data_IF_632923750343
#
_entry.id   IF_632923750343
#
_cell.length_a   1.000
_cell.length_b   1.000
_cell.length_c   1.000
_cell.angle_alpha   90.00
_cell.angle_beta   90.00
_cell.angle_gamma   90.00
#
_symmetry.space_group_name_H-M   'P 1'
#
loop_
_entity.id
_entity.type
_entity.pdbx_description
1 polymer ?
#
# COMPACT_ATOMS: atom_id res chain seq x y z
N UNK A 1 -4.85 -5.07 6.82
CA UNK A 1 -3.76 -4.08 6.00
C UNK A 1 -5.33 -3.52 5.28
N UNK A 2 -5.84 -2.51 5.39
CA UNK A 2 -6.40 -1.59 5.02
C UNK A 2 -6.16 -0.40 3.60
N UNK A 3 -6.78 -0.35 2.52
CA UNK A 3 -6.50 0.68 1.33
C UNK A 3 -7.41 1.26 1.14
N UNK A 4 -7.24 3.44 1.64
CA UNK A 4 -8.30 4.15 1.31
C UNK A 4 -7.33 4.53 0.26
N UNK A 5 -8.27 5.13 -0.53
CA UNK A 5 -7.96 6.41 -1.60
C UNK A 5 -8.79 7.78 -2.00
N UNK A 6 -8.19 8.81 -1.62
CA UNK A 6 -8.71 10.08 -1.57
C UNK A 6 -8.73 10.67 -2.68
N UNK A 7 -9.18 10.91 -3.72
CA UNK A 7 -8.88 11.81 -5.14
C UNK A 7 -8.94 13.33 -5.00
N UNK A 8 -8.42 13.90 -5.73
CA UNK A 8 -8.35 15.07 -5.97
C UNK A 8 -9.69 15.98 -6.04
N UNK A 9 -10.18 16.98 -5.26
CA UNK A 9 -11.27 17.57 -5.11
C UNK A 9 -10.65 18.87 -6.43
N UNK A 10 -10.00 19.39 -6.50
CA UNK A 10 -9.74 20.46 -7.19
C UNK A 10 -8.21 20.52 -7.86
N UNK A 11 -7.69 20.89 -8.99
CA UNK A 11 -6.56 20.83 -9.30
C UNK A 11 -6.21 22.91 -10.48
N UNK A 12 -5.47 22.88 -10.65
CA UNK A 12 -5.37 23.93 -11.71
C UNK A 12 -3.62 23.71 -11.93
N UNK A 13 -3.30 24.26 -13.31
CA UNK A 13 -1.99 24.83 -13.56
C UNK A 13 -1.87 26.50 -13.60
N UNK A 14 -0.97 26.63 -12.45
CA UNK A 14 -0.51 28.42 -13.31
C UNK A 14 0.93 29.17 -13.61
N UNK A 15 0.42 29.43 -14.65
CA UNK A 15 1.85 29.77 -15.45
C UNK A 15 2.11 31.48 -14.84
N UNK A 16 3.63 31.95 -15.13
CA UNK A 16 4.05 32.80 -14.57
C UNK A 16 3.77 33.85 -15.65
N UNK A 17 3.54 35.07 -15.14
CA UNK A 17 2.99 36.68 -15.81
C UNK A 17 2.00 36.14 -16.54
N UNK A 18 0.77 35.18 -16.39
CA UNK A 18 -0.61 34.76 -17.28
C UNK A 18 -1.66 34.78 -16.43
N UNK A 19 -2.89 34.79 -17.01
CA UNK A 19 -3.99 35.04 -16.34
C UNK A 19 -4.72 33.31 -16.87
N UNK A 20 -3.76 32.63 -18.03
CA UNK A 20 -4.44 31.71 -18.06
C UNK A 20 -4.74 30.74 -17.05
N UNK A 21 -5.78 29.87 -16.99
CA UNK A 21 -6.15 29.12 -16.15
C UNK A 21 -6.85 27.85 -16.79
N UNK A 22 -5.91 26.97 -16.65
CA UNK A 22 -6.15 25.16 -17.38
C UNK A 22 -6.51 24.34 -16.25
N UNK A 23 -7.41 24.62 -15.42
CA UNK A 23 -7.90 23.59 -14.59
C UNK A 23 -8.48 22.33 -15.04
N UNK A 24 -9.36 22.55 -16.26
CA UNK A 24 -10.27 21.19 -16.56
C UNK A 24 -9.24 20.79 -18.01
N UNK A 25 -7.79 20.77 -17.86
CA UNK A 25 -7.36 20.11 -18.40
C UNK A 25 -6.74 18.79 -18.21
N UNK A 26 -7.18 17.37 -19.16
CA UNK A 26 -7.05 16.25 -18.75
C UNK A 26 -5.25 15.82 -18.68
N UNK A 27 -4.40 16.83 -18.78
CA UNK A 27 -3.07 17.04 -17.87
C UNK A 27 -2.31 18.17 -17.56
N UNK A 28 -1.63 18.13 -16.76
CA UNK A 28 -0.54 19.49 -15.93
C UNK A 28 0.68 18.93 -16.64
N UNK A 29 1.02 20.43 -17.08
CA UNK A 29 2.57 20.60 -17.72
C UNK A 29 3.22 21.34 -16.60
N UNK A 30 4.60 21.15 -15.82
CA UNK A 30 5.19 21.71 -15.56
C UNK A 30 6.50 21.87 -16.27
N UNK A 31 6.87 23.26 -16.58
CA UNK A 31 7.69 23.56 -17.76
C UNK A 31 8.74 24.59 -16.49
N UNK A 32 9.95 25.15 -17.38
CA UNK A 32 10.54 26.24 -17.21
C UNK A 32 11.42 26.46 -18.31
N UNK A 33 12.02 27.51 -18.48
CA UNK A 33 12.53 28.71 -19.40
C UNK A 33 12.17 29.96 -20.00
N UNK A 34 11.42 29.49 -21.49
CA UNK A 34 10.76 30.94 -21.37
C UNK A 34 9.44 30.87 -21.02
N UNK A 35 9.06 30.50 -19.69
CA UNK A 35 8.17 30.59 -18.71
C UNK A 35 8.59 29.88 -17.64
N UNK A 36 7.24 29.64 -16.94
CA UNK A 36 7.10 28.83 -15.86
C UNK A 36 5.99 28.45 -15.43
N UNK A 37 6.02 27.21 -14.84
CA UNK A 37 4.28 26.58 -14.46
C UNK A 37 4.55 25.95 -13.38
N UNK A 38 3.44 25.95 -12.36
CA UNK A 38 2.94 25.24 -11.14
C UNK A 38 1.83 24.41 -11.57
N UNK A 39 1.61 23.25 -11.04
CA UNK A 39 0.37 22.60 -10.88
C UNK A 39 0.09 22.57 -9.37
N UNK A 40 -1.02 23.20 -8.77
CA UNK A 40 -2.02 23.14 -8.03
C UNK A 40 -2.87 22.21 -7.83
N UNK A 41 -3.37 21.88 -6.59
CA UNK A 41 -4.42 20.90 -6.70
C UNK A 41 -4.80 20.35 -4.86
N UNK A 42 -5.81 20.41 -4.52
CA UNK A 42 -6.32 20.25 -3.53
C UNK A 42 -7.13 18.50 -3.56
N UNK A 43 -6.83 17.75 -2.25
CA UNK A 43 -7.35 16.44 -1.72
C UNK A 43 -8.11 16.38 -1.24
N UNK A 44 -9.54 15.93 -1.73
CA UNK A 44 -10.93 15.15 -0.68
C UNK A 44 -10.10 14.35 0.46
N UNK A 45 -10.63 15.01 1.68
CA UNK A 45 -9.98 13.91 3.06
C UNK A 45 -11.30 13.42 3.66
N UNK A 46 -12.52 14.22 2.98
CA UNK A 46 -13.94 14.24 4.32
C UNK A 46 -14.35 12.80 3.94
N UNK A 47 -14.45 11.76 3.22
CA UNK A 47 -14.13 10.22 3.62
C UNK A 47 -13.52 9.86 4.52
N UNK A 48 -12.08 9.77 4.22
CA UNK A 48 -11.03 9.16 4.40
C UNK A 48 -11.40 9.94 6.43
N UNK A 49 -11.68 11.19 6.27
CA UNK A 49 -12.02 11.92 7.93
C UNK A 49 -13.50 11.42 8.62
N UNK A 50 -14.37 10.98 7.94
CA UNK A 50 -15.71 10.21 8.23
C UNK A 50 -15.52 8.65 8.86
N UNK A 51 -14.92 8.15 8.16
CA UNK A 51 -14.40 6.80 8.53
C UNK A 51 -13.21 6.52 9.63
N UNK A 52 -12.08 7.99 9.75
CA UNK A 52 -11.44 8.21 11.30
C UNK A 52 -12.48 7.89 12.36
N UNK A 53 -13.31 9.28 12.28
CA UNK A 53 -14.00 9.38 13.09
C UNK A 53 -15.15 8.21 13.58
N UNK A 54 -15.62 7.57 12.72
CA UNK A 54 -16.80 6.66 13.14
C UNK A 54 -15.74 5.58 13.44
N UNK A 55 -14.53 5.75 13.62
CA UNK A 55 -13.70 4.28 14.24
C UNK A 55 -13.57 3.26 12.76
N UNK A 56 -13.90 3.35 11.97
CA UNK A 56 -13.56 2.01 10.59
C UNK A 56 -12.34 2.44 10.44
N UNK A 57 -11.76 3.10 10.51
CA UNK A 57 -9.84 3.66 9.87
C UNK A 57 -9.36 4.04 11.33
N UNK A 58 -8.12 3.34 11.36
CA UNK A 58 -7.13 3.80 12.73
C UNK A 58 -6.25 4.14 12.78
N UNK A 59 -5.62 5.80 12.62
CA UNK A 59 -4.41 6.13 12.41
C UNK A 59 -3.54 5.43 13.27
N UNK A 60 -2.37 4.88 13.11
CA UNK A 60 -1.47 4.84 13.97
C UNK A 60 -0.41 5.23 13.56
N UNK A 61 1.27 4.48 14.08
CA UNK A 61 2.53 4.73 13.54
C UNK A 61 3.14 3.82 12.32
N UNK A 62 2.01 3.27 11.79
CA UNK A 62 2.52 2.10 10.83
C UNK A 62 1.53 3.13 9.86
N UNK A 63 0.79 3.56 9.62
CA UNK A 63 -0.13 4.39 9.03
C UNK A 63 0.69 4.95 7.77
N UNK A 64 0.71 5.19 6.37
CA UNK A 64 1.23 6.02 5.47
C UNK A 64 0.25 6.66 4.33
N UNK A 65 0.34 7.80 4.09
CA UNK A 65 -0.44 8.30 3.01
C UNK A 65 0.60 8.81 2.17
N UNK A 66 0.30 8.25 1.04
CA UNK A 66 1.42 8.42 -0.50
C UNK A 66 0.52 9.04 -1.49
N UNK A 67 1.14 10.51 -1.95
CA UNK A 67 0.89 11.08 -3.21
C UNK A 67 1.02 10.50 -4.51
N UNK A 68 0.07 9.74 -5.35
CA UNK A 68 0.20 9.05 -6.63
C UNK A 68 -0.22 9.97 -7.69
N UNK A 69 0.76 10.73 -8.62
CA UNK A 69 0.73 10.84 -9.60
C UNK A 69 1.47 9.97 -11.08
N UNK A 70 0.44 9.67 -12.56
CA UNK A 70 1.13 9.16 -13.13
C UNK A 70 1.45 10.09 -14.22
N UNK A 71 2.92 9.89 -14.75
CA UNK A 71 3.12 10.59 -15.84
C UNK A 71 2.83 10.50 -16.94
N UNK A 72 2.45 11.11 -18.02
CA UNK A 72 1.54 11.56 -19.43
C UNK A 72 2.72 10.24 -20.33
N UNK A 73 3.86 10.01 -19.99
CA UNK A 73 4.54 9.28 -21.16
C UNK A 73 4.35 7.84 -20.07
N UNK A 74 3.68 7.18 -21.63
CA UNK A 74 3.89 5.73 -21.35
C UNK A 74 5.23 4.78 -22.20
N UNK A 75 6.00 4.26 -21.94
CA UNK A 75 6.99 4.02 -22.69
C UNK A 75 7.61 4.96 -23.46
N UNK A 76 7.78 4.04 -24.71
CA UNK A 76 8.62 4.33 -26.11
C UNK A 76 8.64 5.62 -27.05
N UNK A 77 9.38 6.56 -26.99
CA UNK A 77 8.59 8.03 -27.70
C UNK A 77 8.21 8.21 -28.72
N UNK A 78 7.89 7.05 -28.98
CA UNK A 78 7.26 6.85 -30.48
C UNK A 78 5.70 7.00 -30.37
N UNK A 79 5.20 7.18 -28.75
CA UNK A 79 4.00 6.60 -29.04
C UNK A 79 3.17 8.25 -28.89
N UNK A 80 4.04 8.98 -28.63
CA UNK A 80 3.42 10.37 -28.16
C UNK A 80 3.90 11.37 -29.05
N UNK A 81 4.71 11.11 -30.22
CA UNK A 81 5.27 12.10 -31.05
C UNK A 81 6.06 13.15 -30.16
N UNK A 82 7.37 12.88 -30.87
CA UNK A 82 8.80 13.28 -30.16
C UNK A 82 9.05 14.81 -30.00
N UNK A 83 7.63 15.56 -30.09
CA UNK A 83 7.47 16.90 -29.61
C UNK A 83 6.26 16.83 -28.65
N UNK A 84 6.45 17.52 -27.60
CA UNK A 84 5.00 17.99 -27.44
C UNK A 84 4.39 19.16 -28.25
N UNK A 85 3.45 19.19 -28.33
CA UNK A 85 2.54 20.66 -29.25
C UNK A 85 3.16 21.81 -29.27
N UNK A 86 3.93 22.55 -28.24
CA UNK A 86 4.37 23.85 -27.39
C UNK A 86 6.06 23.45 -28.19
N UNK A 87 6.46 22.42 -28.89
CA UNK A 87 8.19 22.09 -28.87
C UNK A 87 8.98 22.09 -28.05
N UNK A 88 8.65 22.47 -26.32
CA UNK A 88 8.91 21.70 -25.21
C UNK A 88 9.69 20.27 -25.69
N UNK A 89 11.05 20.94 -24.79
CA UNK A 89 11.63 19.13 -24.61
C UNK A 89 11.57 19.03 -23.57
N UNK A 90 11.47 17.05 -23.35
CA UNK A 90 11.57 16.59 -22.34
C UNK A 90 12.84 17.04 -21.34
N UNK A 91 12.51 16.93 -20.14
CA UNK A 91 14.00 17.25 -18.92
C UNK A 91 14.04 16.12 -18.39
N UNK A 92 15.23 16.01 -18.62
CA UNK A 92 16.19 14.62 -18.04
C UNK A 92 16.77 15.30 -16.54
N UNK A 93 16.93 14.16 -15.32
CA UNK A 93 17.89 14.42 -14.00
C UNK A 93 17.21 15.77 -13.59
N UNK A 94 16.61 16.23 -13.21
CA UNK A 94 15.53 17.24 -12.56
C UNK A 94 15.20 17.04 -10.79
N UNK A 95 14.84 17.95 -10.19
CA UNK A 95 14.09 18.11 -8.93
C UNK A 95 12.88 18.83 -8.90
N UNK A 96 11.56 18.37 -8.80
CA UNK A 96 10.80 19.08 -8.51
C UNK A 96 9.84 19.26 -6.43
N UNK A 97 8.87 20.35 -6.60
CA UNK A 97 9.32 20.53 -5.05
C UNK A 97 7.98 20.49 -4.79
N UNK A 98 7.84 19.95 -3.74
CA UNK A 98 6.27 19.57 -3.27
C UNK A 98 5.72 20.82 -2.08
N UNK A 99 5.27 21.36 -2.46
CA UNK A 99 5.18 23.18 -1.38
C UNK A 99 3.59 22.65 -0.42
N UNK A 100 3.45 23.31 0.44
CA UNK A 100 1.83 23.43 1.02
C UNK A 100 1.37 25.26 0.43
N UNK A 101 0.35 25.37 0.07
CA UNK A 101 -0.57 26.06 -0.12
C UNK A 101 -1.33 26.13 1.21
N UNK A 102 -1.13 27.63 1.10
CA UNK A 102 -1.84 28.51 2.87
C UNK A 102 -3.14 29.56 2.99
N UNK A 103 -3.43 29.34 1.50
CA UNK A 103 -4.79 30.28 1.37
C UNK A 103 -5.38 29.44 0.34
N UNK A 104 -6.99 29.55 0.59
CA UNK A 104 -8.11 29.15 -0.57
C UNK A 104 -7.75 29.75 -1.47
N UNK A 105 -8.26 29.01 -2.75
CA UNK A 105 -8.39 29.09 -4.02
C UNK A 105 -9.27 28.43 -4.61
N UNK A 106 -10.13 29.41 -5.54
CA UNK A 106 -10.99 28.33 -7.01
C UNK A 106 -10.66 27.29 -8.09
N UNK A 107 -11.09 26.90 -8.67
CA UNK A 107 -10.13 25.78 -9.58
C UNK A 107 -10.43 26.58 -11.14
N UNK A 108 -11.51 27.56 -11.14
CA UNK A 108 -11.99 27.80 -12.41
C UNK A 108 -12.39 26.64 -12.92
N UNK A 109 -12.56 27.21 -14.39
CA UNK A 109 -12.92 26.11 -15.64
C UNK A 109 -12.35 26.29 -17.01
N UNK A 110 -11.12 26.62 -16.74
CA UNK A 110 -10.16 27.27 -18.11
C UNK A 110 -9.64 25.60 -18.45
N UNK A 111 -9.44 25.20 -19.73
CA UNK A 111 -9.04 24.48 -20.60
C UNK A 111 -7.84 24.00 -21.50
N UNK A 112 -7.35 25.24 -21.69
CA UNK A 112 -6.21 25.42 -22.30
C UNK A 112 -5.10 26.46 -22.09
N UNK A 113 -3.40 25.80 -22.33
CA UNK A 113 -2.60 26.69 -21.96
C UNK A 113 -2.72 28.15 -23.30
N UNK A 114 -3.37 28.27 -24.07
CA UNK A 114 -2.70 29.52 -24.73
C UNK A 114 -4.72 30.29 -25.03
N UNK A 115 -5.27 29.91 -24.11
CA UNK A 115 -6.48 30.60 -23.60
C UNK A 115 -6.39 31.65 -22.66
N UNK A 116 -5.53 32.88 -22.73
CA UNK A 116 -5.05 33.83 -21.55
C UNK A 116 -6.71 34.10 -21.03
N UNK A 117 -7.89 33.86 -21.25
CA UNK A 117 -9.55 34.34 -20.85
C UNK A 117 -9.70 35.13 -22.05
N UNK A 118 -10.87 35.37 -22.95
CA UNK A 118 -11.76 36.02 -23.21
C UNK A 118 -11.61 37.47 -22.43
N UNK A 119 -11.26 39.08 -23.01
CA UNK A 119 -11.33 40.02 -22.14
C UNK A 119 -12.65 40.32 -21.99
N UNK A 120 -13.38 40.48 -21.61
CA UNK A 120 -14.64 41.30 -20.72
C UNK A 120 -15.08 42.27 -22.08
N UNK A 121 -14.28 42.91 -22.46
CA UNK A 121 -14.63 44.23 -23.20
C UNK A 121 -15.20 44.17 -24.47
N UNK A 122 -14.55 42.90 -24.99
CA UNK A 122 -15.15 42.93 -26.39
C UNK A 122 -16.40 41.41 -26.39
N UNK A 123 -17.39 41.79 -25.62
CA UNK A 123 -18.72 41.08 -26.08
C UNK A 123 -18.95 39.66 -25.85
N UNK A 124 -19.73 39.03 -25.36
CA UNK A 124 -20.43 37.86 -25.46
C UNK A 124 -19.98 36.49 -24.95
N UNK A 125 -18.86 36.32 -23.99
CA UNK A 125 -18.48 35.13 -24.43
C UNK A 125 -18.04 35.44 -22.11
N UNK A 126 -19.30 35.11 -21.32
CA UNK A 126 -19.16 34.98 -19.85
C UNK A 126 -18.50 33.47 -19.12
N UNK A 127 -16.83 33.62 -19.87
CA UNK A 127 -16.48 32.09 -18.99
C UNK A 127 -15.33 32.98 -18.30
N UNK A 128 -15.81 32.74 -16.93
CA UNK A 128 -15.11 33.00 -16.03
C UNK A 128 -13.84 31.97 -15.85
N UNK A 129 -13.06 32.09 -16.54
CA UNK A 129 -11.57 31.57 -16.33
C UNK A 129 -10.86 31.96 -15.66
N UNK A 130 -10.74 32.92 -14.44
CA UNK A 130 -9.90 33.52 -14.24
C UNK A 130 -9.78 32.79 -12.77
N UNK A 131 -10.52 32.47 -11.77
CA UNK A 131 -10.10 31.58 -10.92
C UNK A 131 -8.75 30.87 -10.80
N UNK A 132 -7.98 31.04 -10.05
CA UNK A 132 -6.37 30.47 -9.38
C UNK A 132 -5.99 30.58 -11.11
N UNK A 133 -4.99 31.60 -11.22
CA UNK A 133 -3.75 31.85 -12.04
C UNK A 133 -2.64 32.72 -11.33
N UNK A 134 -1.70 33.42 -12.08
CA UNK A 134 -0.67 34.02 -11.19
C UNK A 134 -0.63 34.66 -10.13
N UNK A 135 -1.74 35.63 -10.47
CA UNK A 135 -2.47 36.63 -10.02
C UNK A 135 -3.49 36.31 -8.96
N UNK A 136 -4.55 36.26 -9.33
CA UNK A 136 -6.07 35.58 -8.47
C UNK A 136 -5.60 34.35 -7.95
N UNK A 137 -6.17 34.12 -6.91
CA UNK A 137 -6.88 32.83 -6.05
C UNK A 137 -8.64 32.69 -6.23
N UNK A 138 -8.94 33.62 -6.38
CA UNK A 138 -10.40 33.80 -6.36
C UNK A 138 -11.09 34.66 -7.69
N UNK A 139 -12.07 34.53 -8.26
CA UNK A 139 -12.37 35.77 -8.77
C UNK A 139 -12.37 37.32 -8.41
N UNK A 140 -12.15 37.36 -7.43
CA UNK A 140 -12.57 38.89 -6.69
C UNK A 140 -10.81 38.68 -5.83
N UNK A 141 -9.96 38.17 -5.53
CA UNK A 141 -8.70 38.13 -4.38
C UNK A 141 -7.77 37.61 -4.98
N UNK A 142 -6.99 38.35 -4.87
CA UNK A 142 -5.55 38.07 -5.63
C UNK A 142 -4.54 36.94 -4.29
N UNK A 143 -3.68 36.30 -4.92
CA UNK A 143 -2.35 35.97 -3.58
C UNK A 143 -2.11 36.85 -3.14
N UNK A 144 -1.63 36.51 -2.41
CA UNK A 144 -0.30 37.09 -0.82
C UNK A 144 0.53 37.38 -1.82
N UNK A 145 1.11 36.00 -2.76
CA UNK A 145 2.43 36.29 -3.16
C UNK A 145 2.18 35.82 -4.83
N UNK A 146 1.96 36.48 -5.78
CA UNK A 146 2.05 36.13 -7.17
C UNK A 146 2.78 34.79 -7.24
N UNK A 147 1.97 33.73 -7.67
CA UNK A 147 2.17 32.52 -8.15
C UNK A 147 2.62 31.27 -6.75
N UNK A 148 2.42 32.03 -5.37
CA UNK A 148 1.81 30.99 -4.80
C UNK A 148 3.36 30.51 -3.90
N UNK A 149 4.73 30.56 -4.00
CA UNK A 149 5.46 29.84 -4.41
C UNK A 149 6.80 31.17 -3.90
N UNK A 150 7.43 31.43 -2.40
CA UNK A 150 8.21 32.45 -2.51
C UNK A 150 9.25 31.81 -1.78
N UNK A 151 10.54 32.82 -1.59
CA UNK A 151 11.47 32.07 -0.45
C UNK A 151 10.88 32.28 0.69
N UNK A 152 10.55 31.29 1.86
CA UNK A 152 9.77 30.83 2.71
C UNK A 152 8.79 30.39 3.06
N UNK A 153 8.19 29.78 1.73
CA UNK A 153 7.50 28.90 1.97
C UNK A 153 7.57 27.32 1.71
N UNK A 154 6.72 26.78 2.54
CA UNK A 154 7.12 25.25 3.11
C UNK A 154 7.03 24.35 2.45
N UNK A 155 8.19 23.69 1.72
CA UNK A 155 8.10 22.87 1.15
C UNK A 155 8.37 21.47 1.67
N UNK A 156 7.49 20.61 1.62
CA UNK A 156 7.37 19.23 2.01
C UNK A 156 8.21 18.14 1.50
N UNK A 157 8.55 18.10 0.19
CA UNK A 157 9.70 17.09 -0.05
C UNK A 157 10.18 17.65 -1.47
N UNK A 158 11.60 17.19 -1.65
CA UNK A 158 11.95 17.39 -3.04
C UNK A 158 11.83 16.21 -3.45
N UNK A 159 11.27 16.15 -4.73
CA UNK A 159 10.71 14.64 -5.90
C UNK A 159 12.20 14.55 -6.64
N UNK A 160 13.15 13.98 -6.29
CA UNK A 160 14.48 13.52 -7.48
C UNK A 160 13.74 12.97 -9.06
N UNK A 161 14.11 13.36 -10.08
CA UNK A 161 13.37 12.37 -11.22
C UNK A 161 14.94 12.05 -12.16
N UNK A 162 15.29 10.92 -12.41
CA UNK A 162 16.67 10.59 -12.96
C UNK A 162 16.48 10.72 -14.45
N UNK A 163 15.19 10.37 -15.04
CA UNK A 163 14.19 9.78 -16.46
C UNK A 163 13.34 11.17 -17.05
N UNK A 164 12.99 11.51 -16.06
CA UNK A 164 11.84 12.45 -16.40
C UNK A 164 10.29 11.49 -16.73
N UNK A 165 10.57 10.59 -16.29
CA UNK A 165 9.47 9.79 -17.04
C UNK A 165 8.51 9.00 -15.45
N UNK A 166 9.23 9.29 -14.75
CA UNK A 166 9.17 8.71 -13.41
C UNK A 166 7.45 8.97 -13.02
N UNK A 167 6.66 8.22 -12.28
CA UNK A 167 5.85 8.74 -11.44
C UNK A 167 6.12 8.67 -10.40
N UNK A 168 5.37 10.40 -9.79
CA UNK A 168 5.29 10.78 -8.12
C UNK A 168 4.48 9.48 -7.23
N UNK A 169 5.45 8.97 -6.33
CA UNK A 169 4.90 8.31 -5.01
C UNK A 169 5.94 8.94 -4.12
N UNK A 170 5.40 9.94 -3.19
CA UNK A 170 5.64 10.58 -2.22
C UNK A 170 5.08 10.24 -0.78
N UNK A 171 5.54 10.36 0.28
CA UNK A 171 5.13 10.15 1.86
C UNK A 171 4.87 11.42 1.93
N UNK A 172 3.18 11.60 2.13
CA UNK A 172 2.76 13.08 2.61
C UNK A 172 2.33 12.96 4.24
N UNK A 173 2.45 12.21 4.64
CA UNK A 173 1.83 11.31 6.00
C UNK A 173 1.77 12.56 6.60
N UNK A 174 2.83 12.98 7.54
CA UNK A 174 2.45 13.91 8.20
C UNK A 174 1.49 15.17 7.71
N UNK A 175 1.33 15.61 6.66
CA UNK A 175 0.92 16.69 6.04
C UNK A 175 -1.02 15.85 6.30
N UNK A 176 -1.44 14.81 6.09
CA UNK A 176 -2.33 14.06 5.59
C UNK A 176 -2.49 14.39 7.52
N UNK A 177 -2.22 13.43 8.43
CA UNK A 177 -1.98 13.61 9.68
C UNK A 177 -2.52 14.72 10.50
N UNK A 178 -2.08 15.79 10.26
CA UNK A 178 -1.86 16.97 10.45
C UNK A 178 -3.57 17.43 10.16
N UNK A 179 -4.13 17.32 9.14
CA UNK A 179 -5.22 17.73 8.69
C UNK A 179 -6.22 16.54 9.15
N UNK A 180 -6.12 15.39 9.48
CA UNK A 180 -7.48 14.51 10.22
C UNK A 180 -6.89 14.98 11.52
N UNK A 181 -6.21 14.26 12.29
CA UNK A 181 -6.14 14.37 13.48
C UNK A 181 -5.96 16.00 14.41
N UNK A 182 -5.23 16.84 13.61
CA UNK A 182 -5.21 17.81 14.36
C UNK A 182 -6.07 19.46 14.03
N UNK A 183 -6.51 18.67 12.67
CA UNK A 183 -7.65 19.58 12.35
C UNK A 183 -7.15 20.82 11.56
N UNK A 184 -5.80 21.11 10.96
CA UNK A 184 -5.24 21.61 10.30
C UNK A 184 -6.20 22.25 8.78
N UNK A 185 -6.34 23.33 8.56
CA UNK A 185 -6.61 23.84 7.65
C UNK A 185 -6.45 22.97 6.13
N UNK A 186 -7.24 22.43 4.91
CA UNK A 186 -6.56 21.85 4.00
C UNK A 186 -6.36 23.08 2.84
N UNK A 187 -5.67 23.80 2.57
CA UNK A 187 -5.92 24.79 1.35
C UNK A 187 -4.95 23.63 -0.19
N UNK A 188 -4.56 22.65 0.12
CA UNK A 188 -4.21 21.68 -0.96
C UNK A 188 -2.42 22.17 -1.28
N UNK A 189 -2.08 21.29 -2.03
CA UNK A 189 -0.50 21.27 -2.43
C UNK A 189 -0.33 21.90 -3.91
N UNK A 190 0.96 22.45 -3.66
CA UNK A 190 1.30 22.40 -5.11
C UNK A 190 2.67 22.05 -5.75
N UNK A 191 2.93 21.42 -6.68
CA UNK A 191 4.10 20.99 -7.24
C UNK A 191 4.56 22.23 -8.66
N UNK A 192 6.07 21.70 -8.56
CA UNK A 192 6.82 23.19 -9.02
C UNK A 192 8.49 22.87 -9.56
N UNK A 193 8.90 23.08 -10.29
CA UNK A 193 10.62 22.74 -10.27
C UNK A 193 11.04 24.34 -9.55
N UNK A 194 11.99 23.88 -8.91
CA UNK A 194 12.34 24.49 -7.78
C UNK A 194 12.72 26.18 -8.07
N UNK A 195 11.95 27.11 -7.15
CA UNK A 195 11.92 28.52 -7.01
C UNK A 195 13.36 29.54 -7.96
N UNK A 196 14.56 28.80 -8.14
CA UNK A 196 15.63 29.06 -8.63
C UNK A 196 15.39 29.52 -10.13
N UNK A 197 14.70 28.19 -10.98
CA UNK A 197 13.89 28.30 -12.36
C UNK A 197 13.19 29.40 -12.69
N UNK A 198 12.53 30.15 -11.37
CA UNK A 198 11.46 30.72 -11.86
C UNK A 198 11.75 31.98 -12.81
N UNK A 199 12.56 32.70 -12.42
CA UNK A 199 13.20 34.17 -12.52
C UNK A 199 14.35 33.69 -13.78
N UNK A 200 14.71 32.35 -14.48
CA UNK A 200 15.77 31.96 -15.56
C UNK A 200 15.26 32.16 -16.57
N UNK A 201 15.70 32.52 -18.02
CA UNK A 201 15.41 32.10 -19.28
C UNK A 201 16.38 31.67 -19.72
N UNK A 202 15.99 30.26 -20.64
CA UNK A 202 16.69 29.79 -21.18
C UNK A 202 16.26 29.55 -22.74
N UNK A 203 16.77 29.03 -23.76
CA UNK A 203 17.00 29.12 -25.14
C UNK A 203 15.57 28.30 -25.60
N UNK A 204 15.45 26.69 -24.50
CA UNK A 204 14.70 25.53 -24.86
C UNK A 204 14.09 25.44 -23.52
N UNK A 205 12.38 25.37 -23.92
CA UNK A 205 11.91 25.43 -22.61
C UNK A 205 11.85 23.49 -22.18
N UNK A 206 12.01 23.36 -20.64
CA UNK A 206 11.91 21.68 -20.22
C UNK A 206 10.72 21.56 -19.92
N UNK A 207 10.39 20.29 -19.42
CA UNK A 207 9.25 20.34 -19.15
C UNK A 207 9.03 18.78 -18.47
N UNK A 208 8.09 18.37 -17.76
CA UNK A 208 7.13 16.99 -17.34
C UNK A 208 5.80 17.87 -17.19
N UNK A 209 5.15 16.48 -17.45
CA UNK A 209 3.50 16.48 -17.48
C UNK A 209 2.92 15.17 -17.20
N UNK A 210 1.60 15.81 -16.10
CA UNK A 210 1.17 13.89 -15.17
C UNK A 210 0.07 14.46 -15.76
N UNK A 211 -0.87 13.10 -15.45
CA UNK A 211 -2.62 13.15 -15.83
C UNK A 211 -2.79 14.05 -14.36
N UNK A 212 -4.25 14.78 -14.59
CA UNK A 212 -4.86 15.61 -13.92
C UNK A 212 -6.17 14.18 -13.53
N UNK A 213 -7.52 15.31 -12.24
CA UNK A 213 -8.54 14.66 -12.20
C UNK A 213 -9.48 14.67 -13.28
N UNK A 214 -9.28 15.40 -14.10
CA UNK A 214 -10.02 15.46 -15.59
C UNK A 214 -9.49 14.37 -16.85
N UNK A 215 -8.61 13.84 -16.69
CA UNK A 215 -8.26 12.80 -17.16
C UNK A 215 -8.75 11.88 -18.26
N UNK A 216 -10.23 12.00 -17.35
CA UNK A 216 -10.92 10.82 -17.83
C UNK A 216 -10.48 9.08 -18.37
N UNK A 217 -9.73 8.99 -17.63
CA UNK A 217 -8.69 7.73 -17.57
C UNK A 217 -8.75 7.02 -16.25
N UNK A 218 -8.20 6.05 -15.73
CA UNK A 218 -7.66 5.17 -14.87
C UNK A 218 -6.43 6.03 -13.96
N UNK A 219 -5.49 6.83 -14.99
CA UNK A 219 -4.71 7.09 -13.69
C UNK A 219 -4.96 9.06 -13.73
N UNK A 220 -6.29 8.64 -13.23
CA UNK A 220 -6.48 10.08 -12.06
C UNK A 220 -5.90 10.09 -10.88
N UNK A 221 -5.31 11.26 -10.28
CA UNK A 221 -4.05 11.08 -8.97
C UNK A 221 -4.94 10.87 -7.87
N UNK A 222 -4.81 10.59 -7.06
CA UNK A 222 -4.67 10.36 -5.49
C UNK A 222 -4.19 10.19 -4.59
N UNK A 223 -4.62 10.25 -3.12
CA UNK A 223 -3.38 9.95 -2.17
C UNK A 223 -3.94 8.43 -1.86
N UNK A 224 -3.30 7.36 -1.67
CA UNK A 224 -3.08 6.05 -1.47
C UNK A 224 -3.26 6.16 0.48
N UNK A 225 -3.82 5.72 1.18
CA UNK A 225 -3.82 5.98 2.58
C UNK A 225 -3.89 4.02 2.98
N UNK A 226 -2.54 3.76 3.67
CA UNK A 226 -2.28 2.33 4.13
C UNK A 226 -2.26 2.08 5.59
N UNK A 227 -3.35 1.11 5.93
CA UNK A 227 -3.68 1.38 7.28
C UNK A 227 -3.09 -0.09 7.72
N UNK A 228 -2.60 -0.42 8.49
CA UNK A 228 -1.83 -1.32 9.25
C UNK A 228 -3.25 -1.61 10.56
N UNK A 229 -4.12 -3.00 9.74
CA UNK A 229 -5.19 -2.79 10.77
C UNK A 229 -5.63 -4.51 11.08
N UNK A 230 -4.54 -5.23 10.47
CA UNK A 230 -3.94 -6.65 10.92
C UNK A 230 -4.84 -6.83 12.31
N UNK A 231 -5.62 -7.27 12.55
CA UNK A 231 -6.15 -8.42 13.69
C UNK A 231 -5.95 -9.44 13.53
N UNK A 232 -4.67 -9.59 14.50
CA UNK A 232 -4.27 -11.36 14.21
C UNK A 232 -4.79 -12.23 15.74
N UNK A 233 -5.78 -12.30 15.48
CA UNK A 233 -6.27 -13.32 16.82
C UNK A 233 -5.53 -14.61 16.80
N UNK A 234 -4.73 -14.97 18.02
CA UNK A 234 -3.86 -15.74 18.31
C UNK A 234 -4.54 -16.98 18.88
N UNK A 235 -5.50 -16.89 18.77
CA UNK A 235 -6.38 -17.99 18.78
C UNK A 235 -6.26 -19.55 18.52
N UNK A 236 -5.99 -19.82 17.54
CA UNK A 236 -5.25 -21.14 16.55
C UNK A 236 -4.01 -21.17 16.70
N UNK A 237 -3.56 -19.97 16.88
CA UNK A 237 -1.90 -20.32 16.95
C UNK A 237 -1.80 -19.43 18.49
N UNK A 238 -2.22 -19.55 19.77
CA UNK A 238 -1.50 -19.21 20.90
C UNK A 238 0.01 -20.16 21.61
N UNK A 239 0.87 -19.05 21.59
CA UNK A 239 2.51 -19.83 21.95
C UNK A 239 2.91 -19.26 23.22
N UNK A 240 2.66 -20.39 24.17
CA UNK A 240 3.36 -20.91 25.28
C UNK A 240 4.65 -19.54 25.78
N UNK A 241 4.76 -18.82 26.68
CA UNK A 241 5.94 -17.78 27.21
C UNK A 241 5.88 -17.05 26.42
N UNK A 242 4.73 -16.11 25.59
CA UNK A 242 4.79 -14.90 25.07
C UNK A 242 3.00 -14.37 25.71
N UNK A 243 3.09 -13.17 25.10
CA UNK A 243 1.94 -12.48 25.35
C UNK A 243 1.99 -11.66 24.05
N UNK A 244 -0.08 -12.55 23.69
CA UNK A 244 -0.82 -12.44 22.47
C UNK A 244 -1.94 -11.83 22.59
N UNK A 245 -2.79 -12.06 21.48
CA UNK A 245 -3.35 -11.03 21.75
C UNK A 245 -5.17 -12.06 21.08
N UNK A 246 -5.66 -12.25 22.20
CA UNK A 246 -7.48 -12.74 21.35
C UNK A 246 -8.29 -11.30 21.41
N UNK A 247 -9.49 -11.98 20.60
CA UNK A 247 -10.51 -10.70 20.35
C UNK A 247 -12.06 -11.03 20.40
N UNK A 248 -12.67 -9.83 20.92
CA UNK A 248 -14.25 -10.46 21.16
C UNK A 248 -15.05 -9.80 19.80
N UNK A 249 -15.58 -10.48 18.81
CA UNK A 249 -15.93 -9.51 17.33
C UNK A 249 -17.56 -9.22 18.36
N UNK A 250 -18.15 -7.61 18.39
CA UNK A 250 -19.89 -7.98 18.53
C UNK A 250 -20.49 -7.16 17.54
N UNK A 251 -21.25 -7.89 16.61
CA UNK A 251 -22.44 -7.22 16.03
C UNK A 251 -24.11 -7.54 16.12
N UNK A 252 -25.03 -6.76 15.45
CA UNK A 252 -25.76 -6.66 15.66
C UNK A 252 -26.81 -6.32 14.63
N UNK A 253 -27.11 -7.80 14.07
CA UNK A 253 -27.89 -7.58 12.38
C UNK A 253 -25.74 -8.04 11.75
N UNK A 254 -25.51 -7.28 10.81
CA UNK A 254 -24.80 -7.23 10.05
C UNK A 254 -23.47 -6.30 10.08
N UNK A 255 -23.95 -5.25 11.11
CA UNK A 255 -22.91 -4.29 11.74
C UNK A 255 -22.00 -4.63 13.02
N UNK A 256 -21.22 -4.06 12.97
CA UNK A 256 -20.50 -3.81 13.77
C UNK A 256 -21.00 -3.39 15.51
N UNK A 257 -20.84 -3.21 16.52
CA UNK A 257 -21.92 -2.64 17.57
C UNK A 257 -20.85 -2.62 18.90
N UNK A 258 -21.10 -1.04 19.68
CA UNK A 258 -20.19 -0.65 20.52
C UNK A 258 -21.11 -1.81 21.75
N UNK A 259 -20.09 -2.65 22.90
CA UNK A 259 -21.03 -2.65 24.23
C UNK A 259 -20.73 -1.47 25.05
N UNK A 260 -21.58 -1.47 25.88
CA UNK A 260 -22.34 0.00 26.95
C UNK A 260 -20.77 -0.14 28.01
N UNK A 261 -20.01 -1.13 27.79
CA UNK A 261 -19.07 -0.98 28.98
C UNK A 261 -17.65 -1.93 28.34
N UNK A 262 -16.45 -1.78 28.78
CA UNK A 262 -15.31 -2.56 28.59
C UNK A 262 -15.38 -4.57 28.99
N UNK A 263 -15.85 -5.51 28.04
CA UNK A 263 -15.49 -6.53 28.63
C UNK A 263 -14.55 -7.05 29.69
N UNK A 264 -14.66 -7.95 30.36
CA UNK A 264 -13.74 -8.59 31.21
C UNK A 264 -13.41 -9.81 30.73
N UNK A 265 -12.12 -10.33 31.00
CA UNK A 265 -11.62 -11.85 30.63
C UNK A 265 -11.49 -12.80 31.65
N UNK A 266 -11.62 -14.03 31.86
CA UNK A 266 -11.17 -15.09 32.53
C UNK A 266 -10.75 -16.34 31.86
N UNK A 267 -9.80 -16.87 31.76
CA UNK A 267 -9.21 -17.89 31.10
C UNK A 267 -9.14 -19.03 32.12
N UNK A 268 -10.17 -20.26 31.72
CA UNK A 268 -10.05 -21.46 31.92
C UNK A 268 -9.32 -22.47 31.28
N UNK A 269 -8.86 -23.20 32.54
CA UNK A 269 -8.70 -24.77 31.62
C UNK A 269 -9.45 -26.04 31.32
N UNK A 270 -9.06 -26.71 31.09
CA UNK A 270 -10.30 -28.03 30.36
C UNK A 270 -10.85 -28.51 31.49
N UNK A 271 -10.71 -28.46 32.63
CA UNK A 271 -11.49 -28.76 33.84
C UNK A 271 -12.13 -27.70 34.54
N UNK A 272 -12.72 -26.78 33.84
CA UNK A 272 -13.38 -25.30 33.82
C UNK A 272 -13.12 -24.79 35.55
N UNK A 273 -11.36 -24.68 35.44
CA UNK A 273 -10.75 -24.03 37.15
C UNK A 273 -9.94 -22.77 36.27
N UNK A 274 -10.08 -21.56 36.76
CA UNK A 274 -9.75 -20.09 36.44
C UNK A 274 -8.27 -20.50 36.77
N UNK A 275 -7.27 -19.79 35.82
CA UNK A 275 -5.96 -20.30 35.70
C UNK A 275 -5.69 -18.95 36.38
N UNK A 276 -4.93 -19.29 38.15
CA UNK A 276 -4.20 -18.30 38.67
C UNK A 276 -3.54 -17.17 37.53
N UNK A 277 -3.32 -15.73 38.34
CA UNK A 277 -3.45 -14.73 37.70
C UNK A 277 -4.20 -14.28 35.86
N UNK A 278 -4.87 -14.81 35.75
CA UNK A 278 -5.46 -14.98 34.39
C UNK A 278 -7.16 -14.61 34.50
N UNK A 279 -7.73 -13.69 35.44
CA UNK A 279 -8.80 -13.43 35.98
C UNK A 279 -9.37 -11.66 36.04
N UNK A 280 -9.95 -11.87 35.76
CA UNK A 280 -10.51 -10.13 35.48
C UNK A 280 -9.72 -9.23 34.43
N UNK A 281 -9.03 -9.95 33.23
CA UNK A 281 -7.89 -9.60 32.67
C UNK A 281 -8.85 -7.96 32.31
N UNK A 282 -8.59 -6.83 31.85
CA UNK A 282 -9.07 -5.83 31.25
C UNK A 282 -8.84 -5.74 29.75
N UNK A 283 -9.67 -5.57 29.00
CA UNK A 283 -9.38 -5.47 27.19
C UNK A 283 -9.57 -4.14 26.93
N UNK A 284 -9.13 -3.62 25.40
CA UNK A 284 -9.13 -2.41 24.90
C UNK A 284 -10.35 -2.79 23.56
N UNK A 285 -10.65 -1.36 23.32
CA UNK A 285 -11.40 -1.58 22.27
C UNK A 285 -10.86 -0.94 21.19
N UNK A 286 -10.32 -1.83 19.98
CA UNK A 286 -9.41 -1.35 19.17
C UNK A 286 -10.41 -0.83 18.05
N UNK A 287 -11.56 -1.61 17.83
CA UNK A 287 -12.20 -0.87 16.53
C UNK A 287 -13.71 -0.51 16.99
N UNK A 288 -14.70 -0.38 16.43
CA UNK A 288 -16.48 -0.60 16.86
C UNK A 288 -16.36 -2.04 16.89
N UNK A 289 -17.05 -2.75 17.57
CA UNK A 289 -17.31 -3.62 17.99
C UNK A 289 -16.09 -4.92 18.03
N UNK A 290 -15.45 -4.47 18.31
CA UNK A 290 -13.81 -5.08 18.56
C UNK A 290 -13.05 -5.03 19.47
N UNK A 291 -13.03 -6.01 20.74
CA UNK A 291 -12.29 -5.76 21.59
C UNK A 291 -11.09 -7.21 22.10
N UNK A 292 -9.98 -6.31 22.65
CA UNK A 292 -8.67 -7.15 22.49
C UNK A 292 -8.29 -7.26 23.98
N UNK A 293 -7.88 -8.76 24.29
CA UNK A 293 -7.40 -8.85 25.65
C UNK A 293 -5.87 -9.65 25.17
N UNK A 294 -4.83 -8.89 26.11
CA UNK A 294 -3.74 -9.41 26.22
C UNK A 294 -3.02 -9.73 27.49
N UNK A 295 -2.42 -11.47 26.68
CA UNK A 295 -1.72 -12.01 28.21
C UNK A 295 -1.55 -13.11 27.58
N UNK A 296 -0.29 -13.72 28.67
CA UNK A 296 0.81 -14.80 28.21
C UNK A 296 0.19 -16.05 29.49
N UNK A 297 0.80 -16.96 28.54
CA UNK A 297 0.59 -18.46 29.44
C UNK A 297 1.96 -19.39 29.54
N UNK A 298 2.04 -19.87 30.93
CA UNK A 298 3.70 -20.07 31.09
C UNK A 298 3.56 -21.65 30.52
N UNK A 299 4.69 -22.41 30.21
CA UNK A 299 4.65 -23.83 29.89
C UNK A 299 4.65 -24.75 31.23
N UNK A 300 4.23 -23.82 32.23
CA UNK A 300 3.96 -24.85 33.56
C UNK A 300 2.14 -24.66 33.20
N UNK A 301 1.81 -23.95 33.83
CA UNK A 301 0.40 -23.50 33.00
C UNK A 301 -0.30 -24.35 32.45
N UNK A 302 0.95 -24.75 30.89
CA UNK A 302 -0.06 -25.63 30.19
C UNK A 302 0.15 -27.54 30.32
N UNK A 303 1.13 -27.40 31.56
CA UNK A 303 1.12 -28.55 31.79
C UNK A 303 -0.49 -29.91 32.00
N UNK A 304 -0.03 -30.59 31.17
CA UNK A 304 -1.20 -31.74 30.81
C UNK A 304 -2.31 -30.85 30.56
N UNK A 305 -2.18 -29.99 30.17
CA UNK A 305 -3.54 -28.92 29.50
C UNK A 305 -3.58 -29.20 28.33
N UNK A 306 -4.35 -29.90 27.38
CA UNK A 306 -5.13 -29.54 25.92
C UNK A 306 -5.22 -28.24 25.44
N UNK A 307 -6.25 -27.59 25.92
CA UNK A 307 -6.66 -26.45 25.80
C UNK A 307 -7.37 -25.67 26.79
N UNK A 308 -7.81 -24.66 26.34
CA UNK A 308 -7.98 -23.50 27.04
C UNK A 308 -9.43 -22.76 26.98
N UNK A 309 -9.80 -22.07 27.56
CA UNK A 309 -11.11 -21.01 27.48
C UNK A 309 -10.80 -19.92 27.87
N UNK A 310 -11.26 -18.80 27.03
CA UNK A 310 -11.61 -17.22 26.81
C UNK A 310 -12.99 -16.96 27.12
N UNK A 311 -13.24 -16.59 28.60
CA UNK A 311 -14.99 -16.31 28.99
C UNK A 311 -14.35 -14.91 29.10
N UNK A 312 -15.91 -14.21 27.93
CA UNK A 312 -15.68 -12.84 28.51
C UNK A 312 -17.31 -12.88 28.94
N UNK A 313 -17.04 -11.58 30.27
CA UNK A 313 -18.49 -10.95 30.95
C UNK A 313 -17.92 -9.94 30.85
N UNK A 314 -19.17 -9.45 31.91
CA UNK A 314 -19.64 -7.88 31.60
C UNK A 314 -20.07 -7.39 30.35
N UNK A 315 -21.38 -8.02 29.79
CA UNK A 315 -21.78 -7.63 28.29
C UNK A 315 -22.43 -7.06 28.52
N UNK A 316 -22.83 -5.88 27.58
CA UNK A 316 -24.02 -5.17 27.69
C UNK A 316 -24.40 -4.46 26.29
N UNK A 317 -25.13 -4.66 25.87
CA UNK A 317 -25.89 -3.72 24.51
C UNK A 317 -27.07 -2.50 24.24
N UNK A 318 -26.89 -1.53 24.29
CA UNK A 318 -28.27 -0.66 25.00
C UNK A 318 -28.80 -0.31 26.35
N UNK A 319 -28.10 -0.96 27.39
CA UNK A 319 -28.47 -1.38 28.87
C UNK A 319 -28.83 -2.43 29.05
N UNK A 320 -29.48 -3.53 27.86
CA UNK A 320 -29.41 -4.58 27.92
C UNK A 320 -28.03 -5.80 28.19
N UNK A 321 -27.99 -6.59 29.51
CA UNK A 321 -27.35 -7.42 30.10
C UNK A 321 -27.20 -8.57 28.81
N UNK A 322 -25.99 -8.93 28.38
CA UNK A 322 -26.03 -10.49 27.19
C UNK A 322 -25.40 -11.40 28.00
N UNK A 323 -25.26 -12.91 27.47
CA UNK A 323 -24.75 -13.47 27.95
C UNK A 323 -23.18 -13.78 27.67
N UNK A 324 -22.61 -14.47 28.71
CA UNK A 324 -21.23 -14.28 28.37
C UNK A 324 -20.92 -15.38 27.41
N UNK A 325 -19.56 -15.01 26.58
CA UNK A 325 -18.88 -15.36 25.48
C UNK A 325 -18.01 -16.10 26.19
N UNK A 326 -17.79 -17.82 25.97
CA UNK A 326 -16.63 -18.45 26.06
C UNK A 326 -16.47 -18.97 24.41
N UNK A 327 -15.11 -19.09 24.39
CA UNK A 327 -14.29 -19.32 23.07
C UNK A 327 -13.33 -20.11 23.45
N UNK A 328 -13.00 -21.38 22.56
CA UNK A 328 -11.53 -22.40 22.81
C UNK A 328 -10.52 -22.39 22.33
N UNK A 329 -8.77 -21.79 22.68
CA UNK A 329 -7.85 -21.80 22.21
C UNK A 329 -6.65 -23.17 22.95
N UNK A 330 -5.83 -22.96 21.60
CA UNK A 330 -5.12 -24.51 22.04
C UNK A 330 -3.38 -23.53 22.19
N UNK A 331 -2.85 -23.77 23.17
CA UNK A 331 -1.56 -23.40 23.31
C UNK A 331 -0.76 -24.16 22.30
N UNK A 332 0.27 -23.59 21.78
CA UNK A 332 1.34 -24.59 21.66
C UNK A 332 2.89 -24.58 22.24
N UNK A 333 3.33 -25.64 22.56
CA UNK A 333 4.69 -25.35 23.21
C UNK A 333 5.43 -24.27 22.89
N UNK A 334 6.19 -23.54 23.43
CA UNK A 334 6.94 -22.70 23.04
C UNK A 334 8.65 -23.96 22.59
N UNK A 335 8.53 -23.36 21.62
CA UNK A 335 10.14 -23.93 20.80
C UNK A 335 11.10 -23.20 21.12
N UNK A 336 12.32 -23.68 21.81
CA UNK A 336 13.17 -22.95 22.56
C UNK A 336 14.17 -22.76 21.34
N UNK A 337 13.86 -22.78 19.71
CA UNK A 337 14.79 -22.67 18.39
C UNK A 337 14.07 -21.31 18.50
N UNK A 338 12.73 -20.45 19.03
CA UNK A 338 12.24 -19.22 18.42
C UNK A 338 13.00 -17.92 19.34
N UNK A 339 13.93 -18.51 20.28
CA UNK A 339 14.48 -17.53 21.28
C UNK A 339 16.02 -16.97 20.70
N UNK A 340 15.77 -16.33 19.70
CA UNK A 340 16.47 -14.90 19.12
C UNK A 340 15.41 -13.78 18.39
N UNK A 341 15.35 -13.40 19.34
CA UNK A 341 14.72 -11.62 19.03
C UNK A 341 13.83 -11.01 17.75
N UNK A 342 13.05 -11.97 17.34
CA UNK A 342 11.97 -11.72 16.84
C UNK A 342 10.61 -11.70 17.53
N UNK A 343 9.35 -10.92 17.14
CA UNK A 343 7.83 -11.47 17.72
C UNK A 343 7.73 -12.35 16.53
N UNK A 344 7.03 -12.53 17.60
CA UNK A 344 6.26 -14.60 17.13
C UNK A 344 5.33 -14.27 16.14
N UNK A 345 4.64 -12.73 16.10
CA UNK A 345 3.56 -12.31 15.10
C UNK A 345 3.87 -12.61 13.52
N UNK A 346 5.10 -13.06 13.06
CA UNK A 346 5.54 -12.92 12.14
C UNK A 346 5.26 -13.79 11.44
N UNK A 347 4.67 -15.22 11.35
CA UNK A 347 4.55 -16.33 10.30
C UNK A 347 4.24 -15.73 9.05
N UNK A 348 5.65 -15.51 8.09
CA UNK A 348 5.34 -15.22 7.06
C UNK A 348 4.67 -15.99 6.13
N UNK A 349 3.02 -15.89 5.62
CA UNK A 349 2.55 -16.90 4.98
C UNK A 349 2.90 -16.64 3.23
N UNK A 350 3.72 -17.28 2.52
CA UNK A 350 4.50 -16.70 1.31
C UNK A 350 3.57 -17.83 0.65
N UNK A 351 3.13 -16.53 -0.52
CA UNK A 351 2.65 -16.80 -2.10
C UNK A 351 3.78 -17.44 -2.72
N UNK A 352 3.71 -18.31 -3.40
CA UNK A 352 4.75 -19.14 -4.15
C UNK A 352 4.50 -18.60 -5.87
N UNK A 353 5.84 -18.19 -6.41
CA UNK A 353 5.72 -18.07 -8.31
C UNK A 353 6.84 -18.98 -8.54
N UNK A 354 7.05 -19.23 -9.24
CA UNK A 354 7.82 -19.89 -10.64
C UNK A 354 8.10 -19.45 -11.75
N UNK A 355 9.25 -18.87 -11.51
CA UNK A 355 9.68 -18.31 -13.10
C UNK A 355 10.86 -19.41 -14.00
N UNK A 356 10.55 -19.66 -14.87
CA UNK A 356 11.22 -20.27 -15.75
C UNK A 356 10.60 -21.43 -16.26
N UNK A 357 9.67 -22.05 -15.81
CA UNK A 357 8.20 -22.95 -15.60
C UNK A 357 6.88 -22.59 -15.18
N UNK A 358 6.25 -23.16 -16.09
CA UNK A 358 4.78 -22.58 -15.95
C UNK A 358 4.15 -24.42 -15.41
N UNK A 359 2.83 -24.04 -15.25
CA UNK A 359 2.18 -25.47 -15.16
C UNK A 359 1.37 -25.67 -16.68
N UNK A 360 1.50 -26.66 -16.54
CA UNK A 360 1.12 -28.11 -17.96
C UNK A 360 2.30 -27.77 -19.07
N UNK A 361 3.20 -27.10 -18.47
CA UNK A 361 4.20 -26.84 -19.83
C UNK A 361 5.05 -28.40 -20.58
N UNK A 362 5.20 -28.27 -21.74
CA UNK A 362 5.69 -29.06 -22.53
C UNK A 362 7.25 -28.72 -22.34
N UNK A 363 8.22 -29.42 -22.21
CA UNK A 363 9.57 -28.83 -22.18
C UNK A 363 10.59 -30.13 -22.97
N UNK A 364 11.21 -29.84 -23.63
CA UNK A 364 11.90 -30.27 -24.90
C UNK A 364 12.92 -31.18 -23.94
N UNK A 365 13.27 -32.23 -23.67
CA UNK A 365 14.34 -33.12 -23.72
C UNK A 365 16.18 -32.77 -24.20
N UNK A 366 16.60 -32.20 -22.93
CA UNK A 366 18.24 -32.07 -23.39
C UNK A 366 18.16 -29.98 -23.43
N UNK A 367 17.22 -29.87 -22.60
CA UNK A 367 17.09 -27.83 -22.51
C UNK A 367 17.29 -28.11 -20.94
N UNK A 368 18.13 -26.81 -20.67
CA UNK A 368 18.66 -26.20 -19.69
C UNK A 368 17.63 -25.08 -19.45
N UNK A 369 17.23 -24.99 -18.23
CA UNK A 369 16.66 -23.98 -17.97
C UNK A 369 16.78 -23.68 -16.39
N UNK A 370 17.03 -22.14 -16.23
CA UNK A 370 17.02 -21.67 -14.87
C UNK A 370 15.59 -21.92 -14.57
N UNK A 371 15.46 -22.25 -12.91
CA UNK A 371 14.27 -22.42 -12.35
C UNK A 371 13.85 -21.50 -11.14
N UNK A 372 13.23 -20.42 -11.35
CA UNK A 372 13.67 -19.62 -9.85
C UNK A 372 12.16 -19.64 -8.97
N UNK A 373 12.32 -19.89 -7.50
CA UNK A 373 10.96 -19.80 -6.83
C UNK A 373 10.97 -18.60 -6.26
N UNK A 374 10.12 -17.83 -6.68
CA UNK A 374 9.92 -16.48 -6.12
C UNK A 374 8.92 -16.31 -4.79
N UNK A 375 9.37 -15.88 -3.82
CA UNK A 375 8.43 -16.20 -1.91
C UNK A 375 7.69 -14.80 -2.00
N UNK A 376 6.41 -14.59 -2.20
CA UNK A 376 6.16 -13.42 -1.87
C UNK A 376 5.47 -13.25 -0.98
N UNK A 377 5.93 -12.46 0.67
CA UNK A 377 5.29 -12.02 1.73
C UNK A 377 3.38 -11.40 1.35
N UNK A 378 2.70 -12.77 1.72
CA UNK A 378 1.18 -11.92 1.69
C UNK A 378 0.86 -10.93 2.16
N UNK A 379 1.79 -10.42 3.32
CA UNK A 379 1.57 -9.30 3.96
C UNK A 379 2.09 -7.83 3.40
N UNK A 380 3.63 -7.98 2.79
CA UNK A 380 4.47 -6.96 2.32
C UNK A 380 4.06 -6.99 0.87
N UNK A 381 3.23 -8.09 0.13
CA UNK A 381 3.34 -7.77 -1.56
C UNK A 381 5.19 -8.26 -2.05
N UNK A 382 6.09 -7.97 -1.32
CA UNK A 382 7.70 -8.11 -1.19
C UNK A 382 8.13 -8.95 -1.83
N UNK A 383 8.54 -9.68 -2.67
CA UNK A 383 9.56 -10.91 -2.91
C UNK A 383 10.65 -10.83 -1.69
N UNK A 384 10.53 -12.08 -1.38
CA UNK A 384 11.76 -12.39 0.03
C UNK A 384 12.57 -13.72 -0.45
N UNK A 385 13.69 -13.50 -0.07
CA UNK A 385 14.41 -14.78 -0.12
C UNK A 385 15.23 -15.21 0.53
N UNK A 386 14.59 -16.92 1.30
CA UNK A 386 14.74 -17.57 2.06
C UNK A 386 16.07 -18.03 2.21
N UNK A 387 16.69 -18.43 3.69
CA UNK A 387 17.64 -19.14 3.55
C UNK A 387 18.04 -20.76 3.14
N UNK A 388 17.02 -21.56 3.74
CA UNK A 388 17.07 -22.71 3.75
C UNK A 388 15.32 -23.12 2.74
N UNK A 389 15.62 -23.13 1.77
CA UNK A 389 14.73 -23.71 0.55
C UNK A 389 14.75 -25.13 -0.20
N UNK A 390 14.17 -25.99 -0.03
CA UNK A 390 14.43 -26.85 -1.03
C UNK A 390 13.40 -27.56 -1.84
N UNK A 391 13.91 -28.21 -3.14
CA UNK A 391 12.85 -28.75 -4.24
C UNK A 391 13.06 -30.34 -4.10
N UNK A 392 12.09 -31.18 -4.52
CA UNK A 392 12.12 -32.48 -4.79
C UNK A 392 11.04 -32.39 -6.05
N UNK A 393 11.42 -33.43 -7.19
CA UNK A 393 10.66 -34.27 -8.10
C UNK A 393 10.56 -35.41 -7.90
N UNK A 394 9.48 -35.56 -8.57
CA UNK A 394 8.63 -36.92 -8.44
C UNK A 394 7.71 -37.03 -9.23
N UNK A 395 7.01 -38.24 -10.00
CA UNK A 395 6.27 -39.04 -10.78
C UNK A 395 5.57 -40.00 -10.12
N UNK A 396 4.13 -39.77 -11.22
CA UNK A 396 3.22 -40.97 -10.63
C UNK A 396 3.34 -42.08 -11.37
N UNK A 397 3.63 -43.67 -10.35
CA UNK A 397 3.16 -44.74 -11.19
C UNK A 397 2.14 -45.33 -10.68
N UNK A 398 0.96 -44.64 -11.41
CA UNK A 398 -0.39 -45.53 -11.20
C UNK A 398 -1.13 -44.19 -9.91
N UNK A 399 -0.48 -44.68 -8.69
CA UNK A 399 -1.59 -44.14 -7.35
C UNK A 399 -0.44 -43.72 -6.15
N UNK A 400 0.91 -44.18 -7.22
CA UNK A 400 1.98 -44.16 -6.04
C UNK A 400 3.37 -42.61 -6.64
N UNK A 401 3.84 -42.16 -5.23
CA UNK A 401 4.34 -41.56 -5.69
C UNK A 401 6.00 -41.95 -5.74
N UNK A 402 7.07 -41.84 -6.91
CA UNK A 402 8.00 -42.21 -7.22
C UNK A 402 8.88 -41.24 -7.24
N UNK A 403 9.90 -40.96 -6.17
CA UNK A 403 10.83 -39.76 -5.84
C UNK A 403 12.43 -40.14 -7.21
N UNK A 404 11.76 -38.94 -8.17
CA UNK A 404 13.22 -38.89 -9.32
C UNK A 404 14.41 -37.96 -8.66
N UNK A 405 14.34 -37.24 -7.88
CA UNK A 405 14.79 -35.98 -7.19
C UNK A 405 14.98 -35.77 -5.52
N UNK A 406 15.85 -36.23 -4.87
CA UNK A 406 14.63 -36.52 -3.44
C UNK A 406 15.62 -34.19 -3.35
N UNK A 407 14.69 -34.19 -1.83
CA UNK A 407 14.86 -32.87 -1.16
C UNK A 407 16.56 -32.15 -1.50
N UNK A 408 16.36 -31.43 -2.28
CA UNK A 408 17.82 -30.75 -2.73
C UNK A 408 17.94 -29.39 -2.34
N UNK A 409 18.53 -28.59 -1.47
CA UNK A 409 18.72 -27.19 -1.30
C UNK A 409 19.10 -26.03 -2.66
N UNK A 410 17.79 -25.40 -2.79
CA UNK A 410 18.21 -24.51 -4.10
C UNK A 410 19.22 -23.11 -3.66
N UNK A 411 20.20 -22.88 -4.40
CA UNK A 411 21.03 -21.93 -4.83
C UNK A 411 20.16 -20.22 -4.39
N UNK A 412 20.79 -20.21 -3.02
CA UNK A 412 20.26 -18.56 -2.59
C UNK A 412 20.98 -17.71 -2.99
N UNK A 413 22.22 -17.53 -3.41
CA UNK A 413 22.73 -16.68 -3.36
C UNK A 413 22.27 -14.96 -4.08
N UNK A 414 21.27 -15.29 -5.19
CA UNK A 414 20.66 -14.19 -5.41
C UNK A 414 19.15 -14.22 -6.01
N UNK A 415 18.70 -15.41 -6.35
CA UNK A 415 17.61 -15.96 -5.65
C UNK A 415 17.14 -16.95 -5.93
N UNK A 416 16.33 -17.97 -4.87
CA UNK A 416 15.85 -19.09 -4.82
C UNK A 416 15.86 -19.97 -6.03
N UNK A 417 16.71 -20.64 -6.59
CA UNK A 417 16.84 -20.87 -8.06
C UNK A 417 17.36 -22.72 -8.20
N UNK A 418 17.41 -23.55 -9.33
CA UNK A 418 17.77 -24.36 -9.54
C UNK A 418 17.84 -24.49 -11.18
N UNK A 419 18.73 -25.31 -11.34
CA UNK A 419 19.15 -25.38 -13.34
C UNK A 419 18.27 -26.95 -13.25
N UNK A 420 17.15 -27.18 -14.08
CA UNK A 420 16.54 -27.81 -14.65
C UNK A 420 16.83 -28.82 -15.81
N UNK A 421 18.08 -29.87 -15.56
CA UNK A 421 18.47 -30.27 -16.98
C UNK A 421 17.60 -31.53 -17.33
N UNK A 422 16.87 -31.31 -18.66
CA UNK A 422 15.93 -32.01 -19.37
C UNK A 422 16.73 -33.55 -20.00
N UNK A 423 18.24 -33.52 -19.92
CA UNK A 423 18.44 -34.23 -20.93
C UNK A 423 18.79 -35.39 -20.03
N UNK A 424 18.55 -36.09 -19.07
CA UNK A 424 18.81 -36.71 -18.03
C UNK A 424 17.28 -37.27 -17.96
N UNK A 425 16.12 -36.94 -17.54
CA UNK A 425 15.17 -37.28 -17.59
C UNK A 425 14.74 -38.33 -18.85
N UNK A 426 13.39 -38.45 -18.64
CA UNK A 426 13.04 -39.52 -20.13
C UNK A 426 11.29 -38.74 -20.01
N UNK A 427 11.09 -38.64 -21.34
CA UNK A 427 10.19 -38.31 -22.06
C UNK A 427 8.80 -38.52 -20.94
N UNK A 428 8.24 -37.84 -19.71
CA UNK A 428 7.25 -38.01 -19.18
C UNK A 428 6.33 -36.88 -18.09
N UNK A 429 5.54 -37.02 -17.78
CA UNK A 429 5.07 -36.08 -16.35
C UNK A 429 5.61 -36.34 -15.29
N UNK A 430 6.28 -34.86 -14.89
CA UNK A 430 6.85 -34.66 -13.55
C UNK A 430 6.23 -33.55 -12.62
N UNK A 431 6.63 -33.34 -11.08
CA UNK A 431 6.01 -32.74 -10.41
C UNK A 431 6.97 -32.41 -9.55
N UNK A 432 7.12 -30.74 -9.63
CA UNK A 432 8.06 -30.46 -8.30
C UNK A 432 7.45 -29.74 -7.17
N UNK A 433 8.08 -29.95 -5.62
CA UNK A 433 7.31 -29.66 -4.50
C UNK A 433 8.92 -29.33 -3.89
N UNK A 434 7.68 -28.03 -3.40
CA UNK A 434 8.96 -27.14 -2.63
C UNK A 434 8.45 -26.90 -1.00
N UNK A 435 9.67 -27.24 -0.44
CA UNK A 435 9.66 -26.78 1.13
C UNK A 435 10.35 -25.77 1.80
N UNK A 436 9.68 -25.23 2.47
CA UNK A 436 11.02 -24.19 2.85
C UNK A 436 11.30 -24.30 4.76
N UNK A 437 12.23 -24.10 4.91
CA UNK A 437 12.70 -23.87 6.51
C UNK A 437 12.49 -22.33 7.12
N UNK A 438 11.18 -22.32 7.84
CA UNK A 438 11.18 -20.79 8.45
C UNK A 438 10.91 -20.90 9.94
N UNK A 439 12.15 -20.30 10.61
CA UNK A 439 12.15 -20.24 12.26
C UNK A 439 12.41 -21.56 12.90
N UNK A 440 13.03 -22.59 12.43
CA UNK A 440 13.06 -24.18 12.56
C UNK A 440 11.89 -25.25 12.23
N UNK A 441 10.87 -24.65 11.59
CA UNK A 441 9.71 -25.13 11.09
C UNK A 441 10.02 -25.36 9.94
N UNK A 442 9.86 -26.63 9.16
CA UNK A 442 9.46 -27.06 7.76
C UNK A 442 8.29 -26.87 7.63
N UNK A 443 7.85 -26.11 6.53
CA UNK A 443 6.90 -25.48 5.66
C UNK A 443 6.80 -25.92 4.40
N UNK A 444 5.56 -27.16 3.85
CA UNK A 444 5.83 -27.63 2.47
C UNK A 444 4.53 -26.39 1.98
N UNK A 445 4.61 -26.62 0.78
CA UNK A 445 3.77 -25.45 0.31
C UNK A 445 3.04 -26.49 -0.93
N UNK A 446 1.29 -26.43 -0.95
CA UNK A 446 0.58 -26.89 -2.23
C UNK A 446 0.73 -26.36 -3.15
N UNK A 447 1.90 -25.64 -3.69
CA UNK A 447 1.76 -24.94 -4.92
C UNK A 447 2.95 -25.83 -6.09
N UNK A 448 2.32 -27.10 -6.24
CA UNK A 448 3.21 -28.44 -6.68
C UNK A 448 2.86 -27.83 -8.40
N UNK A 449 4.64 -27.66 -9.16
CA UNK A 449 4.18 -27.51 -10.27
C UNK A 449 4.42 -28.84 -11.88
N UNK A 450 3.06 -29.01 -12.21
CA UNK A 450 3.61 -30.29 -13.20
C UNK A 450 3.73 -29.58 -14.55
N UNK A 451 4.46 -30.69 -15.19
CA UNK A 451 5.41 -30.66 -16.37
C UNK A 451 5.75 -31.66 -17.59
N UNK A 452 5.40 -31.47 -18.56
CA UNK A 452 5.73 -32.90 -19.01
C UNK A 452 6.93 -32.74 -20.12
N UNK A 453 8.02 -33.30 -19.87
CA UNK A 453 9.06 -33.58 -20.78
C UNK A 453 8.59 -34.45 -22.06
N UNK A 454 8.71 -33.83 -23.30
CA UNK A 454 8.77 -34.46 -24.64
C UNK A 454 10.19 -34.53 -25.23
N UNK A 455 10.32 -35.98 -25.96
CA UNK A 455 11.00 -36.20 -26.81
C UNK A 455 10.98 -35.36 -27.99
N UNK A 456 12.83 -35.01 -28.09
CA UNK A 456 13.14 -34.21 -29.22
C UNK A 456 12.78 -34.83 -30.80
N UNK A 457 12.06 -34.13 -31.32
CA UNK A 457 11.55 -34.47 -32.69
C UNK A 457 12.99 -34.04 -33.66
#
# INVERSE_FOLDING_TARGET
>A
MSYFRSYFQKNNTIIKDSRVNTARNPTTELFYGSGFSKFIFKVDFNDLQSKVDNGELIINNYTTHRLKLTNTIFGDETFLGAKRGNGRERTNSFDLILFKINEYWDEGIGFDYDDEGYDLTEGNKTYDVRPSNWYNRTTVDTWSINGIYATGTTILQTIHFDLGNENIDVDITSYVNGIILSGNTNHGLGLAFGIEYQDLEFATDQSVAFFTKYTQTFFEPFVESVFLDNITDARNNFVEGVTQNLYLYVTKGSNFYNLDNLPLVNIYDNTNTIIPGLSGLTTTQIKTGIYEVSFGITGLTCDGKKFFYDKWTNLSIDGIVINDVTQKFIPKPFSSKYSIGLNPTESKDYKIQYHGIKQNEKIRRGELRKVSVIFKSIQSLKADILDEVYYRMYIFEGRTEVIVHDWTLLDVTNENSFVLDTSVYIPREYHIEIKAKSFGEEIFYDNIIKFEIVSEK
#
